data_IF_849428328121
#
_entry.id   IF_849428328121
#
_cell.length_a   1.000
_cell.length_b   1.000
_cell.length_c   1.000
_cell.angle_alpha   90.00
_cell.angle_beta   90.00
_cell.angle_gamma   90.00
#
_symmetry.space_group_name_H-M   'P 1'
#
loop_
_entity.id
_entity.type
_entity.pdbx_description
1 polymer ?
#
# COMPACT_ATOMS: atom_id res chain seq x y z
N UNK A 1 -16.72 -5.06 -67.48
CA UNK A 1 -17.89 -5.46 -65.64
C UNK A 1 -16.44 -6.10 -64.73
N UNK A 2 -15.93 -7.34 -65.27
CA UNK A 2 -15.23 -7.94 -64.38
C UNK A 2 -14.05 -7.16 -63.85
N UNK A 3 -13.26 -6.13 -64.57
CA UNK A 3 -12.56 -5.19 -63.73
C UNK A 3 -13.10 -4.33 -62.70
N UNK A 4 -14.31 -3.60 -63.12
CA UNK A 4 -14.31 -3.01 -61.94
C UNK A 4 -15.10 -3.31 -60.58
N UNK A 5 -15.16 -4.73 -60.67
CA UNK A 5 -15.51 -5.52 -59.35
C UNK A 5 -14.45 -5.95 -59.03
N UNK A 6 -13.22 -5.92 -59.44
CA UNK A 6 -11.85 -6.52 -58.67
C UNK A 6 -11.36 -5.03 -58.25
N UNK A 7 -11.33 -3.68 -58.47
CA UNK A 7 -11.20 -2.25 -57.89
C UNK A 7 -12.20 -1.83 -56.59
N UNK A 8 -12.93 -2.40 -56.72
CA UNK A 8 -14.15 -2.01 -55.89
C UNK A 8 -13.91 -2.95 -54.78
N UNK A 9 -13.48 -4.19 -54.68
CA UNK A 9 -13.38 -5.58 -53.62
C UNK A 9 -11.52 -5.24 -53.14
N UNK A 10 -10.97 -4.53 -53.80
CA UNK A 10 -9.94 -3.54 -53.34
C UNK A 10 -9.35 -2.87 -52.63
N UNK A 11 -10.89 -1.82 -52.55
CA UNK A 11 -10.52 -0.73 -51.97
C UNK A 11 -11.03 -0.80 -50.65
N UNK A 12 -12.64 -1.74 -50.66
CA UNK A 12 -13.36 -2.07 -49.55
C UNK A 12 -12.29 -3.10 -48.93
N UNK A 13 -11.29 -3.95 -48.76
CA UNK A 13 -10.06 -4.60 -48.61
C UNK A 13 -9.24 -3.82 -47.68
N UNK A 14 -8.72 -2.50 -48.56
CA UNK A 14 -7.81 -1.66 -48.37
C UNK A 14 -8.52 -0.82 -46.97
N UNK A 15 -9.67 -0.31 -47.23
CA UNK A 15 -10.38 0.59 -46.35
C UNK A 15 -11.09 -0.44 -44.82
N UNK A 16 -11.50 -1.73 -45.13
CA UNK A 16 -10.85 -2.82 -43.65
C UNK A 16 -10.02 -3.08 -42.89
N UNK A 17 -8.65 -2.90 -43.47
CA UNK A 17 -7.59 -2.63 -43.05
C UNK A 17 -6.96 -1.62 -42.28
N UNK A 18 -7.36 -0.48 -43.10
CA UNK A 18 -7.13 0.64 -42.56
C UNK A 18 -7.82 0.90 -40.77
N UNK A 19 -9.26 0.30 -41.01
CA UNK A 19 -10.09 0.27 -39.96
C UNK A 19 -9.42 -0.72 -38.35
N UNK A 20 -8.88 -1.30 -39.34
CA UNK A 20 -8.21 -2.40 -38.18
C UNK A 20 -6.95 -2.32 -37.40
N UNK A 21 -6.47 -0.95 -38.27
CA UNK A 21 -4.85 -1.02 -37.79
C UNK A 21 -5.35 0.61 -36.78
N UNK A 22 -6.11 0.87 -36.15
CA UNK A 22 -6.04 2.23 -34.86
C UNK A 22 -6.43 0.97 -33.45
N UNK A 23 -5.34 0.05 -33.26
CA UNK A 23 -4.95 0.18 -31.56
C UNK A 23 -4.85 1.54 -31.38
N UNK A 24 -5.81 1.57 -30.45
CA UNK A 24 -5.73 2.88 -29.83
C UNK A 24 -4.30 3.10 -29.11
N UNK A 25 -3.57 3.96 -29.03
CA UNK A 25 -2.25 3.96 -28.31
C UNK A 25 -2.34 3.72 -26.53
N UNK A 26 -2.09 2.99 -25.93
CA UNK A 26 -1.89 2.65 -24.58
C UNK A 26 -2.37 3.76 -23.92
N UNK A 27 -2.76 3.88 -23.29
CA UNK A 27 -3.37 5.23 -21.39
C UNK A 27 -1.47 4.58 -20.92
N UNK A 28 -1.35 5.79 -20.79
CA UNK A 28 0.38 6.19 -19.73
C UNK A 28 -0.08 6.26 -19.08
N UNK A 29 0.47 5.76 -17.41
CA UNK A 29 0.38 6.37 -15.96
C UNK A 29 1.74 5.90 -14.65
N UNK A 30 2.19 6.50 -14.43
CA UNK A 30 3.21 6.48 -13.67
C UNK A 30 2.20 5.93 -12.39
N UNK A 31 2.78 4.72 -11.78
CA UNK A 31 2.33 4.76 -10.20
C UNK A 31 3.31 4.26 -9.31
N UNK A 32 3.05 5.28 -8.49
CA UNK A 32 3.56 5.64 -6.89
C UNK A 32 3.39 4.41 -6.06
N UNK A 33 4.56 3.38 -5.42
CA UNK A 33 4.50 2.37 -4.84
C UNK A 33 5.33 2.41 -3.62
N UNK A 34 5.39 1.57 -3.05
CA UNK A 34 6.60 1.09 -1.45
C UNK A 34 6.74 -0.51 -2.15
N UNK A 35 8.04 -1.09 -2.12
CA UNK A 35 8.52 -2.15 -2.30
C UNK A 35 8.05 -3.56 -1.22
N UNK A 36 6.99 -3.60 -0.70
CA UNK A 36 6.39 -4.45 0.34
C UNK A 36 5.47 -5.00 -0.82
N UNK A 37 4.84 -6.18 0.37
CA UNK A 37 3.90 -7.25 -0.13
C UNK A 37 2.21 -6.64 0.34
N UNK A 38 1.97 -4.87 0.95
CA UNK A 38 1.05 -4.35 0.58
C UNK A 38 0.78 -3.76 -0.60
N UNK A 39 1.78 -3.71 -1.84
CA UNK A 39 1.71 -3.72 -2.73
C UNK A 39 1.34 -4.79 -4.02
N UNK A 40 1.53 -5.90 -3.18
CA UNK A 40 1.30 -7.10 -4.26
C UNK A 40 0.54 -7.48 -5.31
N UNK A 41 -1.25 -7.24 -5.43
CA UNK A 41 -1.51 -6.87 -6.48
C UNK A 41 -1.55 -5.73 -7.62
N UNK A 42 -0.98 -5.20 -7.36
CA UNK A 42 0.18 -3.96 -8.14
C UNK A 42 1.61 -4.77 -9.12
N UNK A 43 2.08 -5.35 -8.48
CA UNK A 43 3.11 -6.33 -9.09
C UNK A 43 2.75 -7.40 -9.69
N UNK A 44 1.48 -8.13 -9.08
CA UNK A 44 0.36 -9.44 -9.86
C UNK A 44 0.24 -8.91 -11.39
N UNK A 45 -0.27 -7.13 -10.95
CA UNK A 45 -0.82 -7.12 -12.15
C UNK A 45 -0.02 -6.74 -13.56
N UNK A 46 1.33 -6.04 -12.84
CA UNK A 46 2.21 -5.78 -13.80
C UNK A 46 3.01 -6.40 -14.70
N UNK A 47 3.15 -7.89 -13.66
CA UNK A 47 4.04 -9.01 -14.17
C UNK A 47 3.42 -10.18 -15.20
N UNK A 48 1.91 -10.26 -15.06
CA UNK A 48 1.59 -10.69 -15.44
C UNK A 48 1.06 -9.75 -16.90
N UNK A 49 0.79 -9.14 -16.74
CA UNK A 49 0.88 -7.98 -18.00
C UNK A 49 -1.12 -7.44 -18.15
N UNK A 50 -1.34 -7.90 -17.20
CA UNK A 50 -2.89 -7.35 -16.73
C UNK A 50 -3.41 -5.88 -17.10
N UNK A 51 -2.37 -4.93 -17.37
CA UNK A 51 -1.85 -3.69 -17.51
C UNK A 51 -2.03 -3.40 -19.08
N UNK A 52 -1.08 -4.24 -19.73
CA UNK A 52 -1.31 -4.41 -21.19
C UNK A 52 -2.19 -4.78 -21.58
N UNK A 53 -2.86 -5.92 -20.80
CA UNK A 53 -3.98 -6.53 -21.59
C UNK A 53 -5.25 -5.79 -21.38
N UNK A 54 -5.32 -4.34 -20.56
CA UNK A 54 -6.27 -3.38 -20.68
C UNK A 54 -5.69 -2.37 -21.62
N UNK A 55 -5.22 -1.89 -22.39
CA UNK A 55 -4.32 -1.64 -22.73
C UNK A 55 -3.83 -0.10 -22.09
N UNK A 56 -3.13 -0.14 -21.08
CA UNK A 56 -2.41 0.29 -20.24
C UNK A 56 -0.95 0.16 -20.19
N UNK A 57 -0.36 1.26 -20.37
CA UNK A 57 1.31 1.20 -20.26
C UNK A 57 1.82 2.20 -18.87
N UNK A 58 1.89 1.14 -17.49
CA UNK A 58 2.15 1.32 -16.46
C UNK A 58 3.63 1.63 -15.51
N UNK A 59 4.21 2.65 -15.72
CA UNK A 59 5.72 2.63 -14.79
C UNK A 59 5.26 2.64 -13.74
N UNK A 60 5.81 1.61 -12.66
CA UNK A 60 6.09 2.04 -11.48
C UNK A 60 7.36 2.70 -10.78
N UNK A 61 7.00 3.62 -10.18
CA UNK A 61 7.78 4.31 -9.29
C UNK A 61 7.67 4.35 -7.88
N UNK A 62 8.88 4.04 -7.34
CA UNK A 62 9.15 3.41 -6.16
C UNK A 62 9.83 4.63 -5.46
N UNK A 63 9.44 4.45 -3.72
CA UNK A 63 9.28 4.96 -2.98
C UNK A 63 10.05 4.51 -1.75
N UNK A 64 10.13 5.15 -0.66
CA UNK A 64 11.15 4.13 0.86
C UNK A 64 9.86 4.95 1.59
N UNK A 65 9.15 5.32 1.54
CA UNK A 65 8.14 6.23 2.56
C UNK A 65 6.86 6.06 2.05
N UNK A 66 5.69 6.65 2.68
CA UNK A 66 4.47 6.76 2.23
C UNK A 66 4.38 8.10 1.88
N UNK A 67 4.59 9.02 2.63
CA UNK A 67 4.32 10.59 2.51
C UNK A 67 4.75 10.97 1.31
N UNK A 68 6.23 10.49 0.60
CA UNK A 68 6.46 11.19 -0.34
C UNK A 68 5.85 10.82 -1.51
N UNK A 69 4.79 9.68 -1.65
CA UNK A 69 4.06 9.31 -2.54
C UNK A 69 3.07 10.32 -2.37
N UNK A 70 2.68 10.46 -1.91
CA UNK A 70 1.29 11.62 -1.95
C UNK A 70 1.51 13.05 -2.24
N UNK A 71 2.80 13.46 -1.92
CA UNK A 71 3.85 14.26 -2.44
C UNK A 71 3.91 14.88 -4.16
N UNK A 72 4.11 13.42 -4.64
CA UNK A 72 4.63 13.14 -5.91
C UNK A 72 3.33 12.73 -6.74
N UNK A 73 2.17 12.83 -6.27
CA UNK A 73 1.01 12.16 -6.38
C UNK A 73 0.62 14.00 -6.78
N UNK A 74 0.79 14.88 -5.87
CA UNK A 74 -0.24 16.01 -6.03
C UNK A 74 0.86 16.86 -7.03
N UNK A 75 2.50 16.77 -7.21
CA UNK A 75 2.93 17.36 -7.99
C UNK A 75 2.89 16.83 -9.32
N UNK A 76 2.41 16.01 -9.54
CA UNK A 76 2.06 14.99 -10.97
C UNK A 76 3.58 14.46 -11.10
N UNK A 77 4.50 14.24 -10.14
CA UNK A 77 5.26 13.53 -10.74
C UNK A 77 5.31 11.59 -11.10
N UNK A 78 3.81 11.15 -10.26
CA UNK A 78 3.15 10.38 -10.81
C UNK A 78 1.73 10.33 -10.75
N UNK A 79 1.32 10.08 -11.43
CA UNK A 79 -0.21 10.11 -11.75
C UNK A 79 -1.39 9.81 -10.98
N UNK A 80 -0.88 8.22 -10.44
CA UNK A 80 -1.70 7.48 -9.17
C UNK A 80 -0.46 7.19 -8.25
N UNK A 81 -1.31 7.06 -6.84
CA UNK A 81 -0.60 6.83 -5.40
C UNK A 81 -1.01 5.52 -4.76
N UNK A 82 -0.43 4.45 -4.43
CA UNK A 82 -0.63 3.67 -3.83
C UNK A 82 -0.05 3.70 -2.62
N UNK A 83 -0.51 3.56 -1.26
CA UNK A 83 0.52 3.18 -0.06
C UNK A 83 -0.43 3.49 1.32
N UNK A 84 0.04 3.54 2.20
CA UNK A 84 -0.75 3.69 3.66
C UNK A 84 -1.57 5.59 3.86
N UNK A 85 -2.61 5.47 4.61
CA UNK A 85 -2.62 6.86 4.71
C UNK A 85 -1.64 6.91 5.96
N UNK A 86 -1.73 8.91 5.83
CA UNK A 86 -0.63 9.75 6.41
C UNK A 86 -1.34 11.00 6.76
N UNK A 87 -1.41 11.72 7.82
CA UNK A 87 -1.42 12.95 8.29
C UNK A 87 -1.37 14.11 6.71
N UNK A 88 0.15 13.82 6.23
CA UNK A 88 0.02 14.67 5.07
C UNK A 88 -0.51 14.21 4.08
N UNK A 89 -1.12 12.91 3.90
CA UNK A 89 -1.85 12.43 2.78
C UNK A 89 -3.22 13.16 2.85
N UNK A 90 -3.63 13.21 4.28
CA UNK A 90 -5.24 13.83 4.71
C UNK A 90 -5.48 15.31 4.16
N UNK A 91 -4.01 15.87 4.69
CA UNK A 91 -3.99 17.33 4.68
C UNK A 91 -4.25 17.83 3.25
N UNK A 92 -3.01 16.37 2.20
CA UNK A 92 -2.94 16.94 0.90
C UNK A 92 -4.48 16.90 0.01
N UNK A 93 -5.27 15.60 0.39
CA UNK A 93 -6.86 15.35 0.03
C UNK A 93 -7.91 16.62 1.15
N UNK A 94 -7.87 17.02 1.95
CA UNK A 94 -8.68 17.95 2.20
C UNK A 94 -8.31 19.16 1.87
N UNK A 95 -7.32 19.38 1.52
CA UNK A 95 -7.00 20.62 0.36
C UNK A 95 -7.60 20.22 -1.03
N UNK A 96 -8.07 19.36 -1.18
CA UNK A 96 -8.84 19.36 -2.55
C UNK A 96 -7.72 18.51 -3.49
N UNK A 97 -6.34 18.82 -3.19
CA UNK A 97 -5.52 18.18 -4.32
C UNK A 97 -5.02 16.53 -4.55
N UNK A 98 -5.89 16.01 -3.72
CA UNK A 98 -5.69 14.58 -3.76
C UNK A 98 -7.14 14.17 -3.21
N UNK A 99 -7.49 12.54 -3.71
CA UNK A 99 -8.85 12.03 -3.88
C UNK A 99 -8.58 10.79 -3.97
N UNK A 100 -9.41 10.08 -2.87
CA UNK A 100 -9.22 8.50 -2.27
C UNK A 100 -10.04 7.45 -3.12
N UNK A 101 -9.28 6.65 -4.22
CA UNK A 101 -10.31 5.86 -5.45
C UNK A 101 -10.40 4.70 -4.96
N UNK A 102 -9.94 4.12 -3.70
CA UNK A 102 -9.98 2.43 -3.53
C UNK A 102 -9.00 2.16 -2.43
N UNK A 103 -9.55 1.39 -1.45
CA UNK A 103 -9.16 0.52 -0.61
C UNK A 103 -7.68 -0.32 -1.42
N UNK A 104 -7.00 -0.65 -0.04
CA UNK A 104 -5.52 -1.48 -0.61
C UNK A 104 -5.51 -2.38 0.86
N UNK A 105 -4.30 -2.54 1.11
CA UNK A 105 -4.45 -3.38 2.37
C UNK A 105 -4.68 -3.11 3.75
N UNK A 106 -5.10 -3.75 4.88
CA UNK A 106 -5.20 -3.47 5.89
C UNK A 106 -4.36 -4.26 7.10
N UNK A 107 -3.99 -3.79 8.16
CA UNK A 107 -3.86 -4.41 8.67
C UNK A 107 -5.03 -5.39 9.70
N UNK A 108 -4.69 -6.46 9.97
CA UNK A 108 -5.63 -7.65 10.24
C UNK A 108 -4.95 -8.70 11.00
N UNK A 109 -5.70 -8.83 11.88
CA UNK A 109 -4.86 -10.26 13.22
C UNK A 109 -5.01 -11.57 11.84
N UNK A 110 -4.00 -12.17 12.18
CA UNK A 110 -3.63 -13.03 11.34
C UNK A 110 -2.85 -12.85 10.25
N UNK A 111 -2.80 -12.11 9.73
CA UNK A 111 -2.07 -11.07 8.57
C UNK A 111 -0.51 -10.71 8.64
N UNK A 112 0.40 -10.87 9.41
CA UNK A 112 1.06 -10.16 9.63
C UNK A 112 1.78 -8.82 8.40
N UNK A 113 2.07 -8.04 8.73
CA UNK A 113 2.45 -6.98 7.98
C UNK A 113 3.20 -6.07 8.24
N UNK A 114 2.39 -5.12 10.06
CA UNK A 114 4.06 -4.11 10.23
C UNK A 114 4.13 -4.65 11.77
N UNK A 115 5.14 -4.69 12.12
CA UNK A 115 5.43 -5.16 13.62
C UNK A 115 6.17 -3.91 14.29
N UNK A 116 5.61 -4.19 15.57
CA UNK A 116 6.09 -3.37 17.03
C UNK A 116 7.95 -4.06 17.46
N UNK A 117 8.83 -3.72 16.59
CA UNK A 117 10.31 -4.13 17.00
C UNK A 117 11.32 -3.92 18.40
N UNK A 118 11.39 -4.35 18.98
CA UNK A 118 12.53 -3.80 19.90
C UNK A 118 14.15 -4.27 19.40
N UNK A 119 15.32 -3.47 19.74
CA UNK A 119 16.07 -3.41 19.97
C UNK A 119 16.90 -4.90 20.79
N UNK A 120 17.47 -5.21 20.94
CA UNK A 120 18.21 -6.23 21.64
C UNK A 120 18.13 -5.69 22.99
N UNK A 121 18.87 -4.29 23.43
CA UNK A 121 19.63 -4.06 24.93
C UNK A 121 17.99 -3.33 25.26
N UNK A 122 17.09 -2.71 24.52
CA UNK A 122 16.20 -2.85 24.94
C UNK A 122 15.15 -3.84 25.15
N UNK A 123 15.45 -5.10 24.59
CA UNK A 123 14.50 -6.02 25.11
C UNK A 123 15.43 -6.80 25.97
N UNK A 124 16.08 -6.92 26.75
CA UNK A 124 17.28 -7.21 27.89
C UNK A 124 16.63 -6.27 29.00
N UNK A 125 16.30 -4.99 28.74
CA UNK A 125 16.25 -3.89 29.53
C UNK A 125 14.36 -4.04 29.83
N UNK A 126 13.54 -5.10 29.48
CA UNK A 126 12.32 -5.76 30.00
C UNK A 126 11.39 -5.03 28.83
N UNK A 127 11.94 -4.53 28.02
CA UNK A 127 10.81 -3.92 26.84
C UNK A 127 10.68 -5.28 26.08
N UNK A 128 9.14 -6.28 26.27
CA UNK A 128 8.90 -7.61 26.21
C UNK A 128 7.50 -7.33 25.06
N UNK A 129 6.79 -6.24 25.46
CA UNK A 129 4.94 -6.68 24.63
C UNK A 129 4.57 -5.14 23.95
N UNK A 130 4.56 -4.81 23.13
CA UNK A 130 3.68 -3.46 22.68
C UNK A 130 3.33 -2.72 23.62
N UNK A 131 3.15 -3.34 25.00
CA UNK A 131 2.28 -2.03 26.13
C UNK A 131 3.45 -1.68 26.86
N UNK A 132 4.84 -2.11 26.88
CA UNK A 132 6.22 -1.62 27.61
C UNK A 132 6.76 -0.26 26.52
N UNK A 133 5.81 0.12 26.07
CA UNK A 133 6.39 1.40 24.48
C UNK A 133 6.42 2.71 25.30
N UNK A 134 5.66 2.98 26.85
CA UNK A 134 5.55 4.08 27.29
C UNK A 134 7.20 4.41 27.68
N UNK A 135 7.59 5.41 27.55
CA UNK A 135 8.52 6.41 28.05
C UNK A 135 9.70 6.06 26.95
N UNK A 136 9.70 5.19 26.12
CA UNK A 136 10.99 4.50 25.21
C UNK A 136 11.18 5.53 23.60
N UNK A 137 12.04 5.29 23.26
CA UNK A 137 12.25 5.99 22.07
C UNK A 137 11.66 4.91 20.97
N UNK A 138 11.24 5.38 19.79
CA UNK A 138 10.24 4.73 19.21
C UNK A 138 10.27 5.30 17.47
N UNK A 139 10.95 4.67 16.50
CA UNK A 139 11.45 4.82 15.24
C UNK A 139 9.98 4.96 14.51
N UNK A 140 9.78 6.02 14.10
CA UNK A 140 8.53 6.12 12.84
C UNK A 140 9.42 6.77 11.46
N UNK A 141 8.70 6.23 10.48
CA UNK A 141 8.71 7.19 9.12
C UNK A 141 8.63 8.66 9.68
N UNK A 142 7.51 9.12 10.14
CA UNK A 142 7.54 10.83 10.61
C UNK A 142 6.53 10.93 11.70
N UNK A 143 6.37 12.12 11.91
CA UNK A 143 5.15 12.46 13.01
C UNK A 143 3.84 12.78 11.96
N UNK A 144 2.57 12.12 12.42
CA UNK A 144 1.63 11.98 11.92
C UNK A 144 1.32 10.71 10.45
N UNK A 145 2.92 10.00 10.72
CA UNK A 145 2.78 8.49 9.32
C UNK A 145 1.82 7.21 10.19
N UNK A 146 1.18 6.75 8.87
CA UNK A 146 0.36 5.11 9.87
C UNK A 146 1.18 4.46 11.01
N UNK A 147 2.53 4.85 11.06
CA UNK A 147 3.46 4.10 12.43
C UNK A 147 2.52 5.15 13.80
N UNK A 148 2.52 6.23 13.54
CA UNK A 148 2.54 7.05 14.61
C UNK A 148 0.98 7.02 15.01
N UNK A 149 0.07 6.10 14.05
CA UNK A 149 -1.54 6.34 14.06
C UNK A 149 -1.30 4.94 15.19
N UNK A 150 -0.53 3.78 14.66
CA UNK A 150 -0.82 2.49 15.52
C UNK A 150 0.00 2.64 16.67
N UNK A 151 0.93 3.92 16.87
CA UNK A 151 1.21 3.88 18.71
C UNK A 151 -0.41 4.46 19.21
N UNK A 152 -0.60 5.61 18.47
CA UNK A 152 -1.94 6.14 19.20
C UNK A 152 -3.01 4.90 19.66
N UNK A 153 -3.61 4.37 18.69
CA UNK A 153 -4.50 3.34 18.86
C UNK A 153 -3.85 2.03 19.93
N UNK A 154 -2.74 1.90 19.74
CA UNK A 154 -1.88 1.00 21.03
C UNK A 154 -1.89 1.35 21.86
N UNK A 155 -1.85 2.94 22.51
CA UNK A 155 -1.55 3.96 23.67
C UNK A 155 -3.10 3.44 24.29
N UNK A 156 -4.01 3.87 23.25
CA UNK A 156 -5.45 3.78 23.42
C UNK A 156 -5.96 2.89 24.35
N UNK A 157 -5.72 1.47 23.59
CA UNK A 157 -5.72 -0.32 23.72
C UNK A 157 -5.41 -0.35 25.04
N UNK A 158 -3.89 0.29 25.58
CA UNK A 158 -3.32 -0.62 26.88
C UNK A 158 -3.42 1.26 27.79
N UNK A 159 -3.90 2.03 27.53
CA UNK A 159 -4.14 2.86 28.88
C UNK A 159 -2.83 3.81 28.84
N UNK A 160 -1.83 4.31 28.22
CA UNK A 160 -0.70 4.85 28.38
C UNK A 160 -1.12 6.09 26.89
N UNK A 161 0.31 7.26 27.96
CA UNK A 161 0.01 8.25 27.14
C UNK A 161 0.78 8.44 25.93
N UNK A 162 -0.22 8.67 24.41
CA UNK A 162 1.09 8.27 23.50
C UNK A 162 2.35 9.89 23.52
N UNK A 163 1.65 10.71 24.55
CA UNK A 163 3.07 11.63 24.88
C UNK A 163 3.99 11.51 25.56
N UNK A 164 3.98 10.32 26.08
CA UNK A 164 4.85 9.49 27.20
C UNK A 164 5.76 8.64 26.12
N UNK A 165 5.65 8.31 24.92
CA UNK A 165 6.15 7.73 23.73
C UNK A 165 7.46 8.81 22.84
N UNK A 166 8.76 8.48 23.23
CA UNK A 166 9.35 9.38 22.27
C UNK A 166 9.50 9.31 21.18
N UNK A 167 8.50 9.89 20.08
CA UNK A 167 8.66 9.51 18.97
C UNK A 167 10.01 10.25 18.28
N UNK A 168 10.51 9.10 17.21
CA UNK A 168 11.68 9.50 16.81
C UNK A 168 11.31 9.43 15.23
N UNK A 169 11.52 10.59 14.55
CA UNK A 169 11.29 10.13 13.13
C UNK A 169 12.27 10.38 11.66
N UNK A 170 12.51 8.87 11.44
CA UNK A 170 13.32 9.64 10.67
C UNK A 170 13.71 9.05 9.18
N UNK A 171 12.36 9.61 8.75
CA UNK A 171 12.47 10.14 7.17
C UNK A 171 12.17 8.60 6.08
N UNK A 172 12.72 7.58 6.53
CA UNK A 172 12.75 5.96 5.46
C UNK A 172 12.31 4.75 6.20
N UNK A 173 12.13 3.77 6.27
CA UNK A 173 12.12 2.35 6.70
C UNK A 173 13.27 2.01 6.84
N UNK A 174 14.53 2.08 5.82
CA UNK A 174 16.12 1.80 6.11
C UNK A 174 16.87 2.83 6.87
N UNK A 175 16.15 3.58 7.10
CA UNK A 175 17.15 4.74 8.58
C UNK A 175 16.42 4.42 9.55
N UNK A 176 15.36 3.84 9.90
CA UNK A 176 14.47 3.45 10.80
C UNK A 176 15.05 1.93 11.21
N UNK A 177 14.86 0.97 9.91
CA UNK A 177 15.68 -0.10 10.54
C UNK A 177 17.38 -0.19 11.22
N UNK A 178 18.45 0.51 10.47
CA UNK A 178 19.38 0.81 10.67
C UNK A 178 19.73 1.39 12.16
N UNK A 179 18.67 2.76 12.67
CA UNK A 179 18.91 2.98 14.21
C UNK A 179 18.54 1.85 14.72
N UNK A 180 17.42 1.22 14.61
CA UNK A 180 16.76 0.11 15.55
C UNK A 180 18.16 -1.37 15.53
N UNK A 181 18.68 -1.63 14.51
CA UNK A 181 19.91 -2.21 14.51
C UNK A 181 21.17 -1.56 15.54
N UNK A 182 21.37 -0.53 14.95
CA UNK A 182 22.43 0.47 15.78
C UNK A 182 22.09 0.62 17.33
N UNK A 183 20.71 -0.05 17.80
CA UNK A 183 19.99 0.74 19.18
C UNK A 183 20.47 2.38 19.81
N UNK A 184 20.07 3.12 18.90
CA UNK A 184 19.90 4.50 18.86
C UNK A 184 18.55 4.74 18.90
N UNK A 185 17.65 3.98 19.30
CA UNK A 185 16.48 3.65 19.24
C UNK A 185 15.73 2.60 20.33
N UNK A 186 14.80 2.32 20.97
CA UNK A 186 14.67 1.48 21.93
C UNK A 186 14.04 0.33 21.09
N UNK A 187 12.79 0.78 20.59
CA UNK A 187 11.66 0.38 19.51
C UNK A 187 11.75 0.91 17.90
N UNK A 188 11.16 0.41 16.99
CA UNK A 188 10.85 0.83 15.75
C UNK A 188 9.32 -0.12 15.24
N UNK A 189 8.54 0.77 14.66
CA UNK A 189 7.56 0.43 13.78
C UNK A 189 8.40 -0.27 12.39
N UNK A 190 7.84 -1.81 11.87
CA UNK A 190 8.44 -1.72 10.47
C UNK A 190 7.72 -2.86 10.11
N UNK A 191 7.75 -2.77 8.35
CA UNK A 191 6.77 -4.30 7.90
C UNK A 191 7.86 -5.15 7.81
N UNK A 192 7.23 -6.19 8.17
CA UNK A 192 7.82 -7.28 8.01
C UNK A 192 8.46 -7.78 7.12
N UNK A 193 8.79 -7.31 5.77
CA UNK A 193 9.57 -7.35 4.53
C UNK A 193 10.75 -6.68 4.89
N UNK A 194 10.93 -5.21 5.73
CA UNK A 194 12.32 -4.71 5.83
C UNK A 194 12.95 -4.92 7.75
N UNK A 195 11.47 -5.72 8.33
CA UNK A 195 12.63 -6.34 9.92
C UNK A 195 12.88 -7.71 9.36
N UNK A 196 12.40 -8.47 8.48
CA UNK A 196 12.90 -9.71 7.86
C UNK A 196 14.50 -10.17 8.36
N UNK A 197 15.89 -9.40 7.83
CA UNK A 197 16.64 -9.97 7.69
C UNK A 197 17.59 -9.67 9.36
N UNK A 198 16.56 -7.88 9.66
CA UNK A 198 16.94 -7.78 11.56
C UNK A 198 16.80 -8.68 12.03
N UNK A 199 15.69 -9.88 12.24
CA UNK A 199 15.47 -10.66 13.17
C UNK A 199 16.28 -12.14 12.77
N UNK A 200 16.18 -12.43 11.55
CA UNK A 200 17.40 -13.29 10.90
C UNK A 200 18.81 -13.38 11.37
N UNK A 201 19.20 -12.18 11.61
CA UNK A 201 20.79 -11.39 11.94
C UNK A 201 20.29 -11.31 13.57
N UNK A 202 19.49 -11.86 14.34
CA UNK A 202 19.41 -11.25 15.43
C UNK A 202 19.25 -10.29 16.06
N UNK A 203 19.34 -9.15 15.50
CA UNK A 203 19.51 -7.64 15.44
C UNK A 203 17.97 -7.06 15.88
N UNK A 204 17.00 -8.10 15.72
CA UNK A 204 16.08 -7.28 16.66
C UNK A 204 14.87 -8.04 17.18
N UNK A 205 14.12 -7.88 17.80
CA UNK A 205 13.01 -8.87 18.14
C UNK A 205 11.77 -8.34 18.22
N UNK A 206 10.88 -9.07 17.83
CA UNK A 206 9.16 -9.01 17.88
C UNK A 206 8.90 -8.82 19.01
N UNK A 207 7.97 -7.85 19.45
CA UNK A 207 6.84 -7.21 20.33
C UNK A 207 5.50 -8.21 20.00
N UNK A 208 5.21 -7.74 18.90
CA UNK A 208 3.59 -8.10 18.20
C UNK A 208 3.53 -7.33 16.95
N UNK A 209 2.63 -7.59 16.42
CA UNK A 209 2.23 -7.27 14.93
C UNK A 209 1.00 -6.22 15.35
N UNK A 210 0.57 -5.26 14.44
CA UNK A 210 0.00 -4.22 14.72
C UNK A 210 -1.64 -4.64 14.47
N UNK A 211 -1.54 -5.52 13.10
CA UNK A 211 -2.87 -6.38 13.10
C UNK A 211 -3.66 -7.18 14.02
N UNK A 212 -2.92 -7.55 14.72
CA UNK A 212 -3.24 -8.52 16.24
C UNK A 212 -3.60 -7.41 16.92
N UNK A 213 -3.19 -6.43 17.32
CA UNK A 213 -3.12 -5.53 18.52
C UNK A 213 -4.13 -4.39 18.06
N UNK A 214 -3.94 -3.82 16.76
CA UNK A 214 -5.05 -2.75 16.45
C UNK A 214 -5.24 -2.90 14.90
N UNK A 215 -6.42 -3.83 14.57
CA UNK A 215 -6.68 -3.92 13.20
C UNK A 215 -7.41 -2.25 12.58
N UNK A 216 -7.00 -2.00 11.52
CA UNK A 216 -7.57 -0.86 10.71
C UNK A 216 -7.18 -0.65 9.15
N UNK A 217 -7.85 0.01 8.38
CA UNK A 217 -7.66 0.23 6.93
C UNK A 217 -6.14 1.15 6.35
N UNK A 218 -4.89 0.33 6.41
CA UNK A 218 -3.52 0.68 6.61
C UNK A 218 -3.84 1.58 4.93
N UNK A 219 -4.06 1.11 3.87
CA UNK A 219 -3.37 1.46 2.48
C UNK A 219 -4.82 1.68 1.42
N UNK A 220 -4.29 2.82 0.48
CA UNK A 220 -5.47 3.60 -0.18
C UNK A 220 -4.74 3.44 -1.62
N UNK A 221 -5.57 3.77 -2.37
CA UNK A 221 -5.49 4.18 -3.95
C UNK A 221 -6.29 5.55 -4.23
N UNK A 222 -4.89 6.53 -4.67
CA UNK A 222 -5.23 8.22 -4.90
C UNK A 222 -4.83 8.84 -5.96
N UNK A 223 -5.65 9.45 -6.44
CA UNK A 223 -5.49 10.33 -7.92
C UNK A 223 -5.21 11.63 -7.21
N UNK A 224 -4.61 12.51 -8.27
CA UNK A 224 -4.99 14.30 -8.34
C UNK A 224 -6.49 14.32 -9.09
N UNK A 225 -7.22 15.94 -8.82
CA UNK A 225 -7.81 15.77 -9.66
C UNK A 225 -7.81 15.84 -11.09
N UNK A 226 -6.53 16.16 -11.82
CA UNK A 226 -5.72 16.15 -12.73
C UNK A 226 -6.22 14.88 -13.45
N UNK A 227 -5.50 14.02 -12.72
CA UNK A 227 -6.01 12.40 -13.22
C UNK A 227 -7.09 11.85 -13.02
N UNK A 228 -7.50 12.13 -12.64
CA UNK A 228 -9.42 11.88 -12.38
C UNK A 228 -10.28 12.60 -13.63
N UNK A 229 -9.80 13.06 -14.08
CA UNK A 229 -10.13 13.83 -15.32
C UNK A 229 -10.17 12.93 -16.98
N UNK A 230 -9.03 11.71 -16.37
CA UNK A 230 -8.54 11.02 -17.47
C UNK A 230 -9.31 9.85 -17.58
N UNK A 231 -11.04 9.92 -17.11
CA UNK A 231 -12.05 8.68 -16.59
C UNK A 231 -12.00 7.19 -17.35
N UNK A 232 -11.29 7.08 -18.66
CA UNK A 232 -10.61 5.49 -19.16
C UNK A 232 -10.08 5.32 -18.48
N UNK A 233 -8.45 6.14 -18.29
CA UNK A 233 -7.34 5.36 -17.18
C UNK A 233 -7.75 5.02 -16.09
N UNK A 234 -8.15 5.80 -15.00
CA UNK A 234 -9.03 5.42 -13.86
C UNK A 234 -10.02 4.55 -13.64
N UNK A 235 -10.47 4.01 -14.32
CA UNK A 235 -11.66 2.93 -14.51
C UNK A 235 -10.99 2.09 -14.89
N UNK A 236 -9.79 1.85 -16.11
CA UNK A 236 -9.15 0.56 -16.67
C UNK A 236 -8.00 0.49 -15.54
N UNK A 237 -7.82 1.55 -15.24
CA UNK A 237 -6.72 0.83 -13.45
C UNK A 237 -7.18 0.16 -12.58
N UNK A 238 -8.04 0.91 -11.85
CA UNK A 238 -9.42 0.22 -10.81
C UNK A 238 -9.73 -1.13 -11.18
N UNK A 239 -10.09 -1.59 -12.72
CA UNK A 239 -10.84 -2.81 -13.16
C UNK A 239 -9.47 -3.89 -13.28
N UNK A 240 -8.15 -3.34 -13.72
CA UNK A 240 -7.24 -4.56 -13.57
C UNK A 240 -6.40 -4.45 -12.22
N UNK A 241 -6.51 -3.77 -10.68
CA UNK A 241 -6.06 -3.53 -9.59
C UNK A 241 -7.27 -4.81 -8.85
N UNK A 242 -8.33 -4.67 -8.94
CA UNK A 242 -9.41 -5.57 -8.67
C UNK A 242 -9.63 -6.82 -9.20
N UNK A 243 -9.02 -7.15 -10.52
CA UNK A 243 -9.15 -8.23 -10.96
C UNK A 243 -8.11 -9.20 -10.11
N UNK A 244 -6.71 -8.42 -10.08
CA UNK A 244 -5.41 -8.59 -8.92
C UNK A 244 -5.60 -8.84 -7.95
N UNK A 245 -6.37 -8.04 -7.28
CA UNK A 245 -6.54 -8.31 -5.64
C UNK A 245 -7.51 -9.36 -5.47
N UNK A 246 -8.49 -9.67 -6.06
CA UNK A 246 -9.05 -10.95 -6.30
C UNK A 246 -8.47 -12.10 -6.36
N UNK A 247 -7.24 -12.13 -7.37
CA UNK A 247 -6.58 -13.21 -7.63
C UNK A 247 -5.58 -13.18 -6.27
N UNK A 248 -5.37 -12.33 -6.06
CA UNK A 248 -3.93 -12.50 -4.85
C UNK A 248 -4.92 -12.88 -3.24
N UNK A 249 -6.34 -12.71 -3.23
CA UNK A 249 -7.22 -12.70 -2.14
C UNK A 249 -7.56 -14.46 -2.26
N UNK A 250 -7.91 -15.03 -3.74
CA UNK A 250 -8.29 -16.16 -3.69
C UNK A 250 -7.04 -17.41 -3.99
N UNK A 251 -5.92 -17.04 -4.12
CA UNK A 251 -4.87 -17.99 -4.16
C UNK A 251 -3.77 -17.73 -3.15
N UNK A 252 -3.10 -16.33 -3.19
CA UNK A 252 -2.28 -16.30 -1.82
C UNK A 252 -3.23 -16.54 0.01
N UNK A 253 -4.48 -15.26 0.14
CA UNK A 253 -4.86 -15.54 1.43
C UNK A 253 -5.64 -16.21 1.45
N UNK A 254 -6.33 -17.35 0.62
CA UNK A 254 -6.90 -18.13 0.98
C UNK A 254 -5.77 -19.55 1.16
N UNK A 255 -4.80 -19.54 1.05
CA UNK A 255 -3.53 -20.43 1.52
C UNK A 255 -3.22 -20.22 2.57
N UNK A 256 -3.16 -19.14 3.44
CA UNK A 256 -2.63 -18.69 4.48
C UNK A 256 -3.11 -20.00 6.11
N UNK A 257 -2.17 -20.62 6.64
CA UNK A 257 -2.22 -20.89 8.16
C UNK A 257 -1.09 -20.67 8.66
N UNK A 258 -1.29 -19.77 10.10
CA UNK A 258 -0.84 -19.48 11.10
C UNK A 258 0.86 -18.27 10.57
N UNK A 259 -0.39 -17.39 9.61
CA UNK A 259 0.21 -16.09 9.30
C UNK A 259 1.15 -16.30 7.60
N UNK A 260 1.44 -17.68 7.47
CA UNK A 260 2.06 -18.03 6.51
C UNK A 260 1.60 -18.56 5.29
N UNK A 261 1.68 -18.31 4.16
CA UNK A 261 1.22 -18.95 2.69
C UNK A 261 1.67 -20.21 2.21
N UNK A 262 0.68 -20.98 1.69
CA UNK A 262 1.19 -22.56 1.34
C UNK A 262 2.18 -22.13 0.15
N UNK A 263 3.07 -22.84 0.02
CA UNK A 263 4.15 -22.85 -0.98
C UNK A 263 3.75 -23.95 -2.20
N UNK A 264 2.54 -23.78 -3.21
CA UNK A 264 2.18 -24.79 -3.63
C UNK A 264 2.11 -24.72 -5.56
N UNK A 265 2.11 -25.38 -6.08
CA UNK A 265 2.07 -25.40 -7.74
C UNK A 265 1.07 -23.75 -8.44
N UNK A 266 -0.26 -23.44 -7.39
CA UNK A 266 -0.78 -22.57 -7.59
C UNK A 266 -0.43 -21.07 -7.03
N UNK A 267 0.46 -20.79 -6.24
CA UNK A 267 0.92 -20.19 -4.99
C UNK A 267 2.24 -19.99 -5.62
N UNK A 268 3.13 -20.91 -5.99
CA UNK A 268 4.21 -20.15 -6.19
C UNK A 268 4.63 -19.02 -7.66
N UNK A 269 3.84 -18.65 -8.38
CA UNK A 269 4.22 -18.20 -9.19
C UNK A 269 3.80 -16.49 -8.57
N UNK A 270 2.63 -16.39 -8.06
CA UNK A 270 2.56 -15.18 -7.42
C UNK A 270 3.67 -14.74 -6.29
N UNK A 271 3.56 -15.52 -5.75
CA UNK A 271 4.92 -15.46 -4.41
C UNK A 271 6.10 -15.26 -4.92
N UNK A 272 6.28 -15.87 -5.99
CA UNK A 272 8.13 -15.69 -7.45
C UNK A 272 7.49 -14.07 -7.43
N UNK A 273 6.53 -13.61 -8.39
CA UNK A 273 6.26 -11.94 -8.82
C UNK A 273 6.48 -11.27 -7.38
N UNK A 274 5.78 -11.51 -6.24
CA UNK A 274 6.19 -10.46 -4.92
C UNK A 274 7.37 -10.51 -4.56
N UNK A 275 7.95 -11.63 -4.62
CA UNK A 275 9.38 -11.97 -4.26
C UNK A 275 10.46 -11.05 -5.30
N UNK A 276 10.37 -10.99 -6.01
CA UNK A 276 10.96 -10.10 -7.19
C UNK A 276 10.62 -8.56 -7.09
N UNK A 277 9.20 -8.16 -6.80
CA UNK A 277 9.15 -6.70 -6.20
C UNK A 277 9.63 -6.29 -5.10
N UNK A 278 9.64 -6.61 -4.16
CA UNK A 278 10.32 -6.67 -2.45
C UNK A 278 12.09 -7.20 -2.50
N UNK A 279 12.40 -7.99 -3.56
CA UNK A 279 13.51 -8.28 -3.28
C UNK A 279 13.28 -9.10 -2.24
N UNK A 280 12.94 -9.77 -2.10
CA UNK A 280 13.05 -11.52 -0.70
C UNK A 280 12.85 -12.36 -1.89
N UNK A 281 13.61 -13.17 -1.14
CA UNK A 281 13.74 -14.74 -1.20
C UNK A 281 11.99 -15.17 -0.75
N UNK A 282 11.34 -16.02 -1.87
CA UNK A 282 10.02 -16.57 -1.32
C UNK A 282 9.81 -17.06 -0.04
N UNK A 283 10.86 -17.74 0.34
CA UNK A 283 10.72 -17.97 1.46
C UNK A 283 10.58 -16.84 3.01
N UNK A 284 10.70 -15.87 2.56
CA UNK A 284 10.91 -15.04 3.33
C UNK A 284 9.42 -13.89 3.19
N UNK A 285 8.77 -13.96 1.91
CA UNK A 285 7.68 -13.54 1.28
C UNK A 285 6.13 -14.16 2.41
N UNK A 286 6.68 -15.77 2.12
CA UNK A 286 5.32 -16.99 2.57
C UNK A 286 5.01 -16.07 4.07
N UNK A 287 5.49 -15.44 4.89
CA UNK A 287 5.35 -15.04 6.49
C UNK A 287 5.08 -13.40 6.28
N UNK A 288 4.80 -13.03 5.07
CA UNK A 288 4.38 -11.16 5.05
C UNK A 288 3.57 -11.09 3.63
N UNK A 289 2.33 -11.69 4.06
CA UNK A 289 1.17 -11.35 3.12
C UNK A 289 0.38 -10.30 3.73
N UNK A 290 0.17 -9.38 3.14
CA UNK A 290 -0.99 -8.37 3.69
C UNK A 290 -2.16 -8.54 3.36
N UNK A 291 -2.64 -8.53 4.14
CA UNK A 291 -4.66 -8.73 4.21
C UNK A 291 -5.22 -7.92 3.17
N UNK A 292 -5.40 -7.89 2.30
CA UNK A 292 -6.25 -7.28 0.42
C UNK A 292 -7.58 -7.93 0.64
N UNK A 293 -8.60 -6.96 0.84
CA UNK A 293 -9.79 -7.21 0.45
C UNK A 293 -10.23 -7.78 -1.26
N UNK A 294 -10.74 -8.48 -1.69
CA UNK A 294 -10.97 -9.11 -3.15
C UNK A 294 -11.43 -8.34 -3.96
N UNK A 295 -12.10 -6.82 -3.72
CA UNK A 295 -12.19 -5.77 -4.43
C UNK A 295 -11.70 -4.65 -4.54
N UNK A 296 -10.83 -4.49 -3.49
CA UNK A 296 -9.88 -3.02 -3.25
C UNK A 296 -11.57 -2.26 -2.73
N UNK A 297 -11.88 -2.55 -1.86
CA UNK A 297 -13.11 -2.49 -0.47
C UNK A 297 -12.07 -1.09 0.31
N UNK A 298 -12.81 0.19 0.67
CA UNK A 298 -12.64 0.88 1.56
C UNK A 298 -13.58 0.74 3.08
N UNK A 299 -12.55 0.89 3.96
CA UNK A 299 -13.53 0.80 5.17
C UNK A 299 -13.37 2.52 5.43
N UNK A 300 -14.70 2.83 4.96
CA UNK A 300 -14.46 4.84 5.07
C UNK A 300 -15.11 4.94 6.70
N UNK A 301 -15.65 4.37 7.50
CA UNK A 301 -15.77 4.52 8.83
C UNK A 301 -14.49 4.81 9.38
N UNK A 302 -13.64 3.78 8.91
CA UNK A 302 -12.06 3.78 9.93
C UNK A 302 -11.58 4.48 9.06
N UNK A 303 -11.19 5.33 7.94
CA UNK A 303 -10.51 6.58 7.58
C UNK A 303 -11.27 7.50 8.14
N UNK A 304 -12.56 7.35 8.30
CA UNK A 304 -12.98 8.58 9.00
C UNK A 304 -12.66 8.55 10.29
N UNK A 305 -12.43 8.01 11.22
CA UNK A 305 -11.49 7.47 12.45
C UNK A 305 -10.28 7.92 12.85
N UNK A 306 -9.73 7.71 11.78
CA UNK A 306 -8.36 7.96 11.48
C UNK A 306 -8.40 9.73 11.36
N UNK A 307 -8.89 9.99 10.28
CA UNK A 307 -9.45 11.57 10.20
C UNK A 307 -9.46 12.28 11.78
N UNK A 308 -9.77 12.30 12.01
CA UNK A 308 -10.49 12.32 13.66
C UNK A 308 -9.12 12.50 14.26
N UNK A 309 -8.99 11.44 14.59
CA UNK A 309 -7.36 11.05 15.74
C UNK A 309 -6.69 12.05 15.04
N UNK A 310 -6.54 12.02 14.00
CA UNK A 310 -5.35 12.83 13.41
C UNK A 310 -5.34 14.25 13.25
N UNK A 311 -6.92 14.45 13.11
CA UNK A 311 -7.30 16.02 13.69
C UNK A 311 -6.98 16.79 15.49
N UNK A 312 -7.58 15.26 16.19
CA UNK A 312 -7.06 15.70 17.59
C UNK A 312 -5.60 15.84 18.26
N UNK A 313 -5.04 15.29 17.20
CA UNK A 313 -3.20 15.34 17.56
C UNK A 313 -2.33 16.13 16.89
N UNK A 314 -3.45 17.62 16.05
CA UNK A 314 -2.92 18.33 15.33
C UNK A 314 -2.17 18.15 14.26
N UNK A 315 -1.81 16.91 13.88
CA UNK A 315 -1.00 16.63 12.52
C UNK A 315 -2.56 16.49 11.31
N UNK A 316 -3.70 16.75 10.89
CA UNK A 316 -4.36 17.31 10.06
C UNK A 316 -5.47 17.86 10.34
N UNK A 317 -5.56 19.20 9.48
CA UNK A 317 -6.02 19.70 9.59
C UNK A 317 -7.48 20.09 9.97
N UNK A 318 -8.32 20.79 10.63
CA UNK A 318 -9.56 20.96 10.95
C UNK A 318 -10.86 20.81 9.61
N UNK A 319 -11.67 20.48 9.48
CA UNK A 319 -12.79 21.16 8.87
C UNK A 319 -13.16 20.19 7.36
N UNK A 320 -12.82 18.97 7.64
CA UNK A 320 -13.31 17.78 6.95
C UNK A 320 -13.38 16.55 6.90
N UNK A 321 -14.17 15.84 6.76
CA UNK A 321 -14.41 14.14 7.26
C UNK A 321 -14.06 13.29 5.75
N UNK A 322 -14.31 11.77 5.95
CA UNK A 322 -13.99 11.02 5.48
C UNK A 322 -14.54 11.20 3.57
N UNK A 323 -15.71 11.75 3.36
CA UNK A 323 -16.95 12.06 2.53
C UNK A 323 -15.72 12.61 1.55
N UNK A 324 -15.31 14.11 2.23
CA UNK A 324 -14.57 15.54 1.76
C UNK A 324 -13.41 14.72 0.84
N UNK A 325 -12.71 13.68 1.22
CA UNK A 325 -11.63 13.31 0.48
C UNK A 325 -11.89 12.45 -0.75
N UNK A 326 -12.92 11.81 -0.54
CA UNK A 326 -13.30 9.97 -1.16
C UNK A 326 -13.99 10.69 -2.40
N UNK A 327 -13.47 10.02 -3.75
CA UNK A 327 -14.26 10.10 -4.84
C UNK A 327 -15.20 8.83 -5.23
N UNK A 328 -16.41 9.34 -4.69
CA UNK A 328 -17.45 8.26 -4.15
C UNK A 328 -17.30 7.17 -5.24
N UNK A 329 -17.52 7.59 -7.07
CA UNK A 329 -17.91 7.05 -8.11
C UNK A 329 -16.73 6.26 -8.85
N UNK A 330 -15.79 6.21 -7.54
CA UNK A 330 -15.19 5.01 -7.87
C UNK A 330 -14.37 3.87 -6.46
N UNK A 331 -14.96 4.19 -5.31
CA UNK A 331 -14.36 3.62 -4.09
C UNK A 331 -16.29 2.17 -4.31
N UNK A 332 -15.21 1.24 -3.80
CA UNK A 332 -16.49 0.34 -3.08
C UNK A 332 -16.33 0.72 -2.04
N UNK A 333 -17.51 0.87 -1.33
CA UNK A 333 -17.32 1.06 0.51
C UNK A 333 -17.63 -0.81 0.67
N UNK A 334 -17.12 -0.55 2.07
CA UNK A 334 -17.78 -1.70 2.89
C UNK A 334 -19.04 -1.54 3.27
#
# INVERSE_FOLDING_TARGET
MRALARLVLAGLLAVAAAAAARADEPLKARVGVLRLSSSAPVFIAQDKGYFRDAGLEIELKFFDAAQPIAVATTSGDVDIGITAFTGGLYNLAGKGTLKVIGGMSREKAGYPLIGYFASNAAFANGLKTPKDLAGKRVAVTQTGSSFHYSLGLLADKYGFKLADVKIVPLQSLSNAAAALKGETVDAALLPVSTARKLMDDGGAKLLGWVGDETPWQLGAVFASPKTLANKPLVTKLLAVLARADREYHDVILASIKDGNAAVTETTRPLLEIIAKYTNLPVEQVVGNCAYIDADGKLDVKNVDNQIKWMQEQGFVDKGFDAEAIIARDYVKAD
#
